data_IF_360501278222
#
_entry.id   IF_360501278222
#
_cell.length_a   1.000
_cell.length_b   1.000
_cell.length_c   1.000
_cell.angle_alpha   90.00
_cell.angle_beta   90.00
_cell.angle_gamma   90.00
#
_symmetry.space_group_name_H-M   'P 1'
#
loop_
_entity.id
_entity.type
_entity.pdbx_description
1 polymer ?
#
# COMPACT_ATOMS: atom_id res chain seq x y z
N UNK A 1 -16.08 -7.67 -15.68
CA UNK A 1 -16.15 -7.20 -14.83
C UNK A 1 -16.78 -7.57 -13.76
N UNK A 2 -17.60 -8.30 -13.60
CA UNK A 2 -17.94 -9.54 -12.01
C UNK A 2 -16.86 -9.91 -11.74
N UNK A 3 -15.60 -10.85 -12.35
CA UNK A 3 -14.57 -11.59 -12.18
C UNK A 3 -13.52 -11.09 -11.38
N UNK A 4 -13.34 -9.41 -11.32
CA UNK A 4 -12.44 -8.60 -10.81
C UNK A 4 -13.03 -7.95 -9.92
N UNK A 5 -13.94 -7.82 -8.95
CA UNK A 5 -15.07 -7.76 -7.81
C UNK A 5 -14.58 -8.89 -6.93
N UNK A 6 -14.47 -10.05 -7.23
CA UNK A 6 -14.29 -11.22 -6.75
C UNK A 6 -12.86 -11.46 -5.85
N UNK A 7 -11.56 -11.04 -6.76
CA UNK A 7 -10.42 -10.97 -6.36
C UNK A 7 -9.79 -10.32 -5.43
N UNK A 8 -10.56 -9.10 -5.24
CA UNK A 8 -10.29 -7.72 -4.78
C UNK A 8 -10.76 -7.93 -3.07
N UNK A 9 -11.58 -9.11 -2.25
CA UNK A 9 -11.26 -9.41 -1.10
C UNK A 9 -10.16 -9.63 0.04
N UNK A 10 -9.00 -9.30 -0.66
CA UNK A 10 -8.07 -9.63 0.57
C UNK A 10 -8.12 -9.13 1.82
N UNK A 11 -8.01 -9.85 3.14
CA UNK A 11 -7.71 -8.90 3.92
C UNK A 11 -6.72 -7.54 4.26
N UNK A 12 -7.09 -6.33 4.49
CA UNK A 12 -6.36 -5.46 4.86
C UNK A 12 -6.23 -5.15 5.84
N UNK A 13 -5.02 -4.19 6.57
CA UNK A 13 -5.45 -3.63 7.51
C UNK A 13 -4.25 -2.21 7.95
N UNK A 14 -4.48 -1.61 8.69
CA UNK A 14 -4.11 -0.53 8.73
C UNK A 14 -3.28 -0.36 9.90
N UNK A 15 -1.86 -0.06 9.99
CA UNK A 15 -0.79 0.29 10.95
C UNK A 15 -0.52 2.37 11.15
N UNK A 16 -1.83 2.44 11.68
CA UNK A 16 -1.74 4.26 11.32
C UNK A 16 -1.61 4.71 13.32
N UNK A 17 -0.29 4.99 13.45
CA UNK A 17 0.22 5.52 14.54
C UNK A 17 1.34 6.51 14.30
N UNK A 18 1.66 7.10 15.12
CA UNK A 18 2.34 8.24 15.04
C UNK A 18 3.76 7.84 14.50
N UNK A 19 4.84 9.01 14.26
CA UNK A 19 6.25 8.69 13.53
C UNK A 19 6.68 7.72 14.69
N UNK A 20 8.07 6.79 15.11
CA UNK A 20 8.92 6.61 16.21
C UNK A 20 7.58 5.36 16.43
N UNK A 21 6.34 4.94 16.20
CA UNK A 21 5.57 3.92 17.39
C UNK A 21 5.95 2.40 16.68
N UNK A 22 6.88 2.08 16.34
CA UNK A 22 7.21 0.99 15.65
C UNK A 22 6.33 0.15 14.68
N UNK A 23 5.81 1.02 13.47
CA UNK A 23 4.98 1.04 12.55
C UNK A 23 5.53 -0.57 11.87
N UNK A 24 6.67 -0.13 11.58
CA UNK A 24 8.00 -1.04 10.46
C UNK A 24 8.04 -2.53 11.37
N UNK A 25 8.35 -2.25 12.50
CA UNK A 25 8.74 -3.65 13.30
C UNK A 25 7.08 -4.46 13.46
N UNK A 26 6.35 -3.50 13.46
CA UNK A 26 4.91 -4.28 13.70
C UNK A 26 4.63 -4.78 12.24
N UNK A 27 5.18 -4.35 11.16
CA UNK A 27 4.76 -5.06 9.53
C UNK A 27 5.65 -5.90 9.60
N UNK A 28 6.76 -5.48 9.74
CA UNK A 28 7.41 -7.26 9.92
C UNK A 28 7.48 -8.25 10.52
N UNK A 29 6.75 -7.95 12.05
CA UNK A 29 6.52 -9.03 12.40
C UNK A 29 5.45 -9.79 12.06
N UNK A 30 4.18 -8.82 11.64
CA UNK A 30 3.17 -9.41 10.83
C UNK A 30 3.58 -10.34 9.26
N UNK A 31 4.21 -9.94 8.75
CA UNK A 31 5.05 -10.48 7.80
C UNK A 31 5.78 -12.01 8.27
N UNK A 32 6.58 -11.79 9.58
CA UNK A 32 6.66 -13.07 9.39
C UNK A 32 5.95 -14.30 10.15
N UNK A 33 5.19 -13.64 10.98
CA UNK A 33 4.10 -14.46 11.28
C UNK A 33 3.57 -15.38 10.47
N UNK A 34 2.91 -14.26 9.88
CA UNK A 34 1.97 -15.16 8.12
C UNK A 34 3.64 -16.21 7.51
N UNK A 35 4.44 -15.97 7.21
CA UNK A 35 5.33 -16.64 6.52
C UNK A 35 5.80 -18.20 7.50
N UNK A 36 6.07 -17.93 8.73
CA UNK A 36 5.97 -19.01 9.29
C UNK A 36 4.92 -20.27 9.51
N UNK A 37 3.64 -19.24 9.23
CA UNK A 37 1.89 -20.06 9.09
C UNK A 37 2.46 -20.67 7.87
N UNK A 38 3.19 -20.58 6.76
CA UNK A 38 3.12 -21.00 5.33
C UNK A 38 1.86 -20.66 4.81
N UNK A 39 1.35 -19.18 5.23
CA UNK A 39 0.14 -18.47 4.97
C UNK A 39 1.29 -17.31 3.24
N UNK A 40 2.23 -16.92 3.35
CA UNK A 40 2.80 -15.71 2.54
C UNK A 40 4.31 -16.37 2.28
N UNK A 41 4.61 -16.25 0.99
CA UNK A 41 6.20 -16.32 0.05
C UNK A 41 6.47 -14.85 -0.07
N UNK A 42 5.65 -13.99 -0.91
CA UNK A 42 6.31 -12.81 -0.85
C UNK A 42 5.49 -11.82 -0.54
N UNK A 43 6.82 -10.65 -0.44
CA UNK A 43 6.17 -9.32 0.06
C UNK A 43 6.99 -8.17 -0.36
N UNK A 44 5.82 -7.59 -0.77
CA UNK A 44 5.88 -6.20 -1.68
C UNK A 44 5.89 -4.82 -0.94
N UNK A 45 6.94 -4.48 -0.95
CA UNK A 45 7.62 -3.00 0.32
C UNK A 45 7.23 -2.45 -0.75
N UNK A 46 6.14 -1.04 -0.37
CA UNK A 46 5.70 0.62 -1.39
C UNK A 46 6.35 1.41 -0.62
N UNK A 47 7.34 2.01 -0.68
CA UNK A 47 7.96 2.89 0.34
C UNK A 47 8.25 4.65 -0.70
N UNK A 48 8.72 5.68 0.20
CA UNK A 48 9.11 6.70 -0.53
C UNK A 48 10.86 6.19 -0.61
N UNK A 49 10.85 7.01 -1.54
CA UNK A 49 12.77 6.84 -2.22
C UNK A 49 13.69 7.08 -1.47
N UNK A 50 13.79 7.49 -0.32
CA UNK A 50 14.62 7.87 0.75
C UNK A 50 14.56 6.77 1.61
N UNK A 51 12.99 5.73 1.91
CA UNK A 51 12.71 5.35 3.02
C UNK A 51 13.22 3.49 2.47
N UNK A 52 13.13 3.39 1.38
CA UNK A 52 13.45 1.95 0.43
C UNK A 52 14.89 1.45 0.93
N UNK A 53 15.94 2.23 0.96
CA UNK A 53 17.26 1.69 1.36
C UNK A 53 16.83 1.66 2.79
N UNK A 54 15.94 2.04 3.78
CA UNK A 54 16.21 1.80 5.19
C UNK A 54 15.25 0.22 5.46
N UNK A 55 14.50 -0.27 4.82
CA UNK A 55 13.70 -1.54 4.79
C UNK A 55 15.04 -3.13 5.08
N UNK A 56 15.92 -2.81 4.26
CA UNK A 56 17.15 -3.76 4.83
C UNK A 56 17.50 -4.11 5.68
N UNK A 57 17.93 -2.97 6.47
CA UNK A 57 18.25 -2.37 7.90
C UNK A 57 17.50 -3.05 9.19
N UNK A 58 15.90 -2.61 8.66
CA UNK A 58 14.86 -3.15 9.42
C UNK A 58 14.72 -4.32 9.81
N UNK A 59 14.44 -4.96 8.71
CA UNK A 59 14.92 -6.54 8.44
C UNK A 59 15.78 -7.38 8.98
N UNK A 60 17.13 -6.98 9.05
CA UNK A 60 18.35 -7.41 9.96
C UNK A 60 18.29 -6.87 11.14
N UNK A 61 17.45 -6.24 11.79
CA UNK A 61 17.37 -5.67 13.44
C UNK A 61 16.44 -6.40 14.17
N UNK A 62 15.10 -6.69 13.23
CA UNK A 62 13.99 -7.33 13.46
C UNK A 62 13.41 -8.93 13.11
N UNK A 63 13.86 -9.20 12.02
CA UNK A 63 13.54 -10.34 11.66
C UNK A 63 13.97 -11.45 12.25
N UNK A 64 13.32 -12.28 12.71
CA UNK A 64 13.78 -14.06 13.51
C UNK A 64 13.60 -15.14 12.46
N UNK A 65 13.31 -14.65 11.47
CA UNK A 65 12.46 -15.81 10.47
C UNK A 65 14.01 -15.29 9.12
N UNK A 66 13.88 -16.40 8.26
CA UNK A 66 14.64 -16.63 7.03
C UNK A 66 13.42 -15.55 6.27
N UNK A 67 14.79 -14.75 5.46
CA UNK A 67 14.08 -13.88 4.38
C UNK A 67 15.35 -13.40 3.57
N UNK A 68 14.88 -12.79 2.33
CA UNK A 68 15.74 -12.25 1.39
C UNK A 68 14.90 -11.12 0.84
N UNK A 69 15.85 -9.83 1.50
CA UNK A 69 15.19 -8.24 0.60
C UNK A 69 15.90 -7.88 -0.31
N UNK A 70 15.41 -7.50 -1.74
CA UNK A 70 16.22 -6.88 -2.24
C UNK A 70 15.28 -5.75 -2.94
N UNK A 71 15.78 -4.36 -3.09
CA UNK A 71 15.74 -3.25 -3.16
C UNK A 71 15.72 -2.92 -4.48
N UNK A 72 14.85 -2.71 -5.02
CA UNK A 72 14.36 -2.32 -6.67
C UNK A 72 14.51 -1.30 -6.90
N UNK A 73 15.77 -0.79 -6.93
CA UNK A 73 16.90 1.06 -7.31
C UNK A 73 17.60 1.08 -8.75
N UNK A 74 17.45 1.90 -9.19
CA UNK A 74 18.37 1.65 -10.34
C UNK A 74 17.40 2.50 -11.33
N UNK A 75 18.07 1.64 -12.88
CA UNK A 75 17.33 1.91 -13.62
C UNK A 75 16.11 0.34 -14.13
N UNK A 76 15.67 0.71 -15.15
CA UNK A 76 14.64 -0.12 -15.46
C UNK A 76 15.63 -1.24 -15.36
N UNK A 77 16.58 -1.72 -15.99
CA UNK A 77 16.77 -3.16 -16.24
C UNK A 77 17.74 -3.76 -15.08
N UNK A 78 18.10 -2.71 -14.21
CA UNK A 78 19.07 -3.15 -13.14
C UNK A 78 17.46 -3.75 -11.58
N UNK A 79 16.44 -3.09 -12.24
CA UNK A 79 15.26 -3.14 -11.24
C UNK A 79 14.58 -4.70 -11.30
N UNK A 80 14.24 -5.12 -13.08
CA UNK A 80 14.11 -6.09 -13.50
C UNK A 80 14.69 -7.41 -13.09
N UNK A 81 15.95 -6.76 -12.69
CA UNK A 81 17.33 -8.23 -12.32
C UNK A 81 17.27 -8.12 -11.12
N UNK A 82 16.85 -7.45 -10.47
CA UNK A 82 16.79 -7.61 -9.07
C UNK A 82 15.54 -8.28 -8.35
N UNK A 83 14.53 -7.66 -9.54
CA UNK A 83 13.53 -9.07 -9.16
C UNK A 83 13.55 -10.45 -9.56
N UNK A 84 14.02 -10.57 -10.60
CA UNK A 84 14.25 -11.95 -10.98
C UNK A 84 15.17 -12.71 -10.54
N UNK A 85 16.54 -12.09 -9.40
CA UNK A 85 16.74 -12.88 -8.86
C UNK A 85 16.35 -13.14 -7.41
N UNK A 86 15.19 -12.26 -7.01
CA UNK A 86 14.99 -12.62 -5.66
C UNK A 86 13.58 -13.29 -6.04
N UNK A 87 13.27 -13.89 -7.00
CA UNK A 87 12.05 -14.76 -7.59
C UNK A 87 12.93 -16.15 -7.91
N UNK A 88 13.91 -16.25 -8.50
CA UNK A 88 14.97 -17.47 -8.45
C UNK A 88 15.82 -17.53 -7.07
N UNK A 89 15.35 -17.28 -6.13
CA UNK A 89 16.41 -17.08 -5.03
C UNK A 89 15.70 -18.88 -4.65
N UNK A 90 16.95 -19.56 -4.82
CA UNK A 90 16.83 -21.32 -4.59
C UNK A 90 16.39 -21.46 -3.06
N UNK A 91 16.64 -20.49 -1.88
CA UNK A 91 16.69 -20.88 -0.45
C UNK A 91 14.68 -20.85 0.06
N UNK A 92 14.23 -21.59 0.53
CA UNK A 92 13.13 -21.31 1.58
C UNK A 92 13.23 -20.09 2.67
N UNK A 93 12.81 -19.08 2.14
CA UNK A 93 12.70 -17.90 2.88
C UNK A 93 11.97 -16.90 2.07
N UNK A 94 11.60 -16.00 2.98
CA UNK A 94 10.50 -15.00 2.92
C UNK A 94 10.95 -13.77 1.83
N UNK A 95 10.79 -14.22 0.57
CA UNK A 95 10.91 -13.53 -0.50
C UNK A 95 10.33 -11.89 -0.56
N UNK A 96 11.25 -10.51 -0.53
CA UNK A 96 10.89 -9.13 0.09
C UNK A 96 11.51 -8.52 -0.91
N UNK A 97 10.71 -7.80 -2.08
CA UNK A 97 10.92 -6.68 -2.97
C UNK A 97 10.85 -5.54 -2.25
N UNK A 98 11.39 -4.34 -2.07
CA UNK A 98 11.26 -2.77 -1.97
C UNK A 98 11.50 -1.89 -3.05
N UNK A 99 10.27 -1.07 -3.33
CA UNK A 99 10.25 -0.49 -4.60
C UNK A 99 10.01 1.31 -4.10
N UNK A 100 9.91 2.35 -4.97
CA UNK A 100 9.61 3.32 -4.58
C UNK A 100 8.44 3.64 -5.62
N UNK A 101 7.32 4.16 -4.81
CA UNK A 101 5.70 4.05 -5.42
C UNK A 101 6.09 5.06 -7.20
N UNK A 102 6.81 6.22 -7.53
CA UNK A 102 6.85 6.42 -8.74
C UNK A 102 7.46 5.60 -9.56
N UNK A 103 7.85 4.52 -9.59
CA UNK A 103 8.50 2.97 -10.12
C UNK A 103 7.44 2.10 -10.33
N UNK A 104 6.05 2.58 -9.22
CA UNK A 104 4.91 1.01 -9.55
C UNK A 104 4.41 0.83 -10.71
N UNK A 105 4.22 1.99 -11.60
CA UNK A 105 3.25 2.43 -12.61
C UNK A 105 4.45 2.14 -14.00
N UNK A 106 5.46 2.11 -13.47
CA UNK A 106 6.32 2.40 -15.18
C UNK A 106 6.49 1.14 -16.27
N UNK A 107 6.41 1.22 -17.71
CA UNK A 107 5.98 0.09 -18.42
C UNK A 107 7.03 -1.26 -18.03
N UNK A 108 6.79 -1.96 -18.14
CA UNK A 108 7.38 -3.37 -18.01
C UNK A 108 7.75 -3.79 -16.69
N UNK A 109 7.82 -2.82 -16.23
CA UNK A 109 8.36 -3.40 -14.18
C UNK A 109 6.58 -3.19 -13.38
N UNK A 110 5.57 -2.50 -13.72
CA UNK A 110 4.44 -2.90 -13.35
C UNK A 110 4.05 -3.95 -13.80
N UNK A 111 4.02 -4.63 -15.03
CA UNK A 111 3.56 -5.73 -15.45
C UNK A 111 5.11 -7.29 -14.44
N UNK A 112 5.77 -6.70 -14.44
CA UNK A 112 6.42 -8.25 -14.01
C UNK A 112 6.33 -7.82 -12.40
N UNK A 113 5.89 -6.85 -11.46
CA UNK A 113 4.96 -6.82 -10.29
C UNK A 113 3.73 -7.58 -10.13
N UNK A 114 3.21 -7.50 -11.62
CA UNK A 114 1.99 -8.07 -11.27
C UNK A 114 1.91 -9.96 -11.59
N UNK A 115 2.91 -9.87 -12.37
CA UNK A 115 3.39 -11.36 -12.62
C UNK A 115 4.01 -11.76 -11.77
N UNK A 116 5.12 -11.22 -10.45
CA UNK A 116 5.51 -11.97 -9.49
C UNK A 116 4.20 -12.13 -8.09
N UNK A 117 3.08 -11.74 -8.54
CA UNK A 117 2.42 -11.82 -7.62
C UNK A 117 2.34 -12.20 -5.85
N UNK A 118 2.80 -10.88 -5.81
CA UNK A 118 2.76 -10.78 -4.14
C UNK A 118 1.50 -11.20 -3.01
N UNK A 119 2.08 -11.71 -1.97
CA UNK A 119 0.91 -12.44 -0.92
C UNK A 119 0.30 -11.81 -0.41
N UNK A 120 1.54 -10.23 0.18
CA UNK A 120 1.27 -9.09 0.92
C UNK A 120 2.17 -8.05 0.46
N UNK A 121 1.04 -7.09 0.56
CA UNK A 121 1.73 -6.09 -0.12
C UNK A 121 1.66 -4.90 1.28
N UNK A 122 2.66 -4.25 1.38
CA UNK A 122 2.70 -3.00 2.17
C UNK A 122 3.27 -1.92 1.91
N UNK A 123 1.97 -0.74 1.65
CA UNK A 123 2.30 0.51 1.50
C UNK A 123 2.79 1.03 3.17
N UNK A 124 4.05 1.90 2.55
CA UNK A 124 4.58 2.41 3.82
C UNK A 124 4.55 4.31 3.44
N UNK A 125 4.02 4.63 4.20
CA UNK A 125 3.68 6.32 4.04
C UNK A 125 2.99 6.17 3.15
N UNK A 126 1.60 5.87 3.75
CA UNK A 126 0.05 5.22 2.34
C UNK A 126 -0.01 6.18 2.33
N UNK A 127 -0.36 8.00 2.74
CA UNK A 127 -0.42 8.98 2.40
C UNK A 127 -0.16 9.43 1.12
N UNK A 128 0.89 8.84 0.49
CA UNK A 128 1.43 8.93 -1.28
C UNK A 128 0.32 8.72 -1.64
N UNK A 129 -0.28 7.65 -1.71
CA UNK A 129 -1.86 7.39 -2.51
C UNK A 129 -2.86 7.67 -2.38
N UNK A 130 -3.13 8.95 -1.65
CA UNK A 130 -4.33 9.88 -1.46
C UNK A 130 -5.10 10.04 -2.45
N UNK A 131 -4.16 10.66 -4.01
CA UNK A 131 -5.11 11.06 -4.78
C UNK A 131 -5.49 9.68 -6.08
N UNK A 132 -6.76 9.46 -6.06
CA UNK A 132 -7.31 8.48 -6.31
C UNK A 132 -7.07 8.17 -8.09
N UNK A 133 -6.76 9.15 -8.54
CA UNK A 133 -6.27 9.51 -9.91
C UNK A 133 -5.17 9.61 -10.79
N UNK A 134 -4.45 9.43 -9.55
CA UNK A 134 -2.83 9.39 -9.52
C UNK A 134 -2.43 8.35 -10.23
N UNK A 135 -1.26 8.13 -11.20
CA UNK A 135 -0.85 6.63 -11.85
C UNK A 135 -0.97 5.57 -10.85
N UNK A 136 0.69 6.41 -9.88
CA UNK A 136 0.97 5.66 -8.88
C UNK A 136 -0.11 4.38 -7.72
N UNK A 137 -1.53 5.52 -7.12
CA UNK A 137 -2.19 4.73 -7.12
C UNK A 137 -3.33 4.27 -7.22
N UNK A 138 -3.55 4.24 -9.00
CA UNK A 138 -4.15 3.80 -9.93
C UNK A 138 -3.30 1.52 -9.83
N UNK A 139 -2.10 2.00 -9.73
CA UNK A 139 -1.00 0.73 -9.78
C UNK A 139 -1.30 0.44 -8.67
N UNK A 140 -1.21 1.05 -7.86
CA UNK A 140 -1.15 0.12 -6.06
C UNK A 140 -2.08 -0.23 -6.09
N UNK A 141 -3.35 0.24 -6.84
CA UNK A 141 -4.94 -0.30 -6.49
C UNK A 141 -5.08 -1.99 -7.09
N UNK A 142 -4.34 -1.81 -8.43
CA UNK A 142 -4.36 -3.12 -9.26
C UNK A 142 -3.19 -4.02 -8.74
N UNK A 143 -2.27 -3.37 -7.94
CA UNK A 143 -1.12 -4.72 -7.38
C UNK A 143 -1.67 -5.17 -5.52
N UNK A 144 -2.51 -4.26 -5.67
CA UNK A 144 -3.16 -4.70 -4.40
C UNK A 144 -4.69 -5.74 -4.60
N UNK A 145 -4.82 -5.79 -5.61
CA UNK A 145 -6.18 -6.53 -5.77
C UNK A 145 -5.74 -7.79 -6.61
N UNK A 146 -4.30 -7.96 -6.71
CA UNK A 146 -3.89 -9.38 -6.82
C UNK A 146 -2.96 -9.95 -5.86
N UNK A 147 -2.76 -8.88 -4.42
CA UNK A 147 -2.49 -9.61 -3.16
C UNK A 147 -3.39 -10.32 -2.25
N UNK A 148 -2.79 -11.06 -1.35
CA UNK A 148 -3.90 -11.71 -0.34
C UNK A 148 -4.12 -11.12 0.58
N UNK A 149 -3.18 -10.43 0.96
CA UNK A 149 -3.01 -9.42 2.35
C UNK A 149 -2.09 -7.98 1.60
N UNK A 150 -2.88 -7.38 2.39
CA UNK A 150 -2.47 -5.76 2.10
C UNK A 150 -2.31 -4.62 4.09
N UNK A 151 -1.19 -4.16 3.86
CA UNK A 151 -0.97 -3.30 4.80
C UNK A 151 -0.71 -2.01 4.42
N UNK A 152 -1.34 -1.00 5.58
CA UNK A 152 -0.81 0.57 4.88
C UNK A 152 -0.05 1.08 6.23
N UNK A 153 0.57 1.56 6.24
CA UNK A 153 1.38 2.15 7.67
C UNK A 153 1.38 4.09 6.89
N UNK A 154 0.77 4.36 8.03
CA UNK A 154 1.06 5.94 8.03
C UNK A 154 1.06 6.57 9.57
N UNK A 155 1.83 7.63 9.47
CA UNK A 155 1.52 8.68 10.78
C UNK A 155 0.34 9.58 10.45
N UNK A 156 0.30 9.74 9.36
CA UNK A 156 -0.72 11.04 8.83
C UNK A 156 -1.31 10.38 8.04
N UNK A 157 -2.10 9.67 7.83
CA UNK A 157 -3.24 9.19 6.83
C UNK A 157 -4.29 10.41 6.62
N UNK A 158 -4.63 11.03 6.72
CA UNK A 158 -5.25 12.31 6.66
C UNK A 158 -4.45 13.49 6.73
N UNK A 159 -4.34 13.72 5.02
CA UNK A 159 -3.34 15.54 5.52
C UNK A 159 -3.89 16.80 5.26
N UNK A 160 -5.06 16.90 4.46
CA UNK A 160 -5.36 17.81 4.08
C UNK A 160 -6.91 17.54 4.36
N UNK A 161 -7.68 16.65 3.99
CA UNK A 161 -9.24 16.38 3.93
C UNK A 161 -9.81 14.58 3.96
N UNK A 162 -10.54 14.56 4.78
CA UNK A 162 -10.79 12.99 4.88
C UNK A 162 -11.43 12.20 3.86
N UNK A 163 -11.39 13.15 2.57
CA UNK A 163 -11.16 11.81 1.05
C UNK A 163 -9.83 11.87 0.73
N UNK A 164 -9.00 12.18 1.41
CA UNK A 164 -7.27 11.51 1.37
C UNK A 164 -7.33 9.97 1.93
N UNK A 165 -8.64 9.52 2.56
CA UNK A 165 -8.55 8.59 2.81
C UNK A 165 -9.40 7.15 1.92
N UNK A 166 -10.19 8.03 1.00
CA UNK A 166 -10.77 7.00 -0.44
C UNK A 166 -9.47 6.12 -0.74
N UNK A 167 -8.68 6.71 -1.63
CA UNK A 167 -7.76 5.75 -1.79
C UNK A 167 -6.88 4.94 -1.86
N UNK A 168 -6.37 5.68 0.07
CA UNK A 168 -6.14 4.53 0.70
C UNK A 168 -6.39 3.20 0.74
N UNK A 169 -7.89 3.29 1.24
CA UNK A 169 -8.91 2.62 1.46
C UNK A 169 -9.53 1.62 0.60
N UNK A 170 -9.51 2.15 -0.91
CA UNK A 170 -10.01 1.35 -2.23
C UNK A 170 -8.54 0.33 -2.21
N UNK A 171 -7.25 0.62 -1.95
CA UNK A 171 -6.16 -0.07 -1.81
C UNK A 171 -6.27 -1.22 -0.71
N UNK A 172 -6.90 -0.71 0.67
CA UNK A 172 -6.60 -1.77 1.64
C UNK A 172 -7.87 -2.57 1.29
N UNK A 173 -8.81 -2.20 1.80
CA UNK A 173 -10.68 -3.31 1.52
C UNK A 173 -11.30 -2.07 0.98
N UNK A 174 -11.86 -1.94 -0.63
CA UNK A 174 -12.52 -1.41 -1.28
C UNK A 174 -14.19 -1.89 -0.59
N UNK A 175 -14.81 -2.83 0.23
CA UNK A 175 -15.47 -2.57 0.67
C UNK A 175 -16.19 -2.20 1.83
N UNK A 176 -14.97 -1.34 2.25
CA UNK A 176 -15.34 -0.38 3.54
C UNK A 176 -16.06 1.14 2.90
N UNK A 177 -15.43 1.70 2.15
CA UNK A 177 -15.80 3.08 1.58
C UNK A 177 -16.36 3.23 0.04
N UNK A 178 -16.41 1.69 -0.77
CA UNK A 178 -16.94 1.32 -1.92
C UNK A 178 -15.58 1.93 -3.19
N UNK A 179 -16.26 1.64 -4.72
CA UNK A 179 -15.62 1.65 -5.44
C UNK A 179 -15.50 2.93 -6.01
N UNK A 180 -16.65 3.69 -5.77
CA UNK A 180 -16.96 4.69 -6.43
C UNK A 180 -16.64 6.13 -5.62
N UNK A 181 -15.27 6.61 -5.72
CA UNK A 181 -14.97 8.43 -5.66
C UNK A 181 -16.05 9.46 -5.51
N UNK A 182 -16.51 9.61 -6.49
CA UNK A 182 -17.69 10.45 -6.82
C UNK A 182 -18.91 10.32 -5.33
N UNK A 183 -19.49 9.40 -5.40
CA UNK A 183 -20.55 8.49 -3.62
C UNK A 183 -19.57 8.83 -2.71
N UNK A 184 -18.63 8.36 -2.71
CA UNK A 184 -17.78 8.71 -1.28
C UNK A 184 -17.52 10.13 -0.98
N UNK A 185 -17.32 11.31 -2.02
CA UNK A 185 -16.65 12.64 -1.96
C UNK A 185 -18.26 13.33 -1.24
N UNK A 186 -19.49 12.65 -2.27
CA UNK A 186 -20.33 13.38 -1.96
C UNK A 186 -21.18 13.05 -0.68
N UNK A 187 -20.58 12.05 -0.01
CA UNK A 187 -20.97 11.64 1.28
C UNK A 187 -20.45 12.19 2.66
N UNK A 188 -19.47 12.28 2.30
CA UNK A 188 -17.85 12.63 3.23
C UNK A 188 -17.51 13.86 3.05
N UNK A 189 -17.69 14.63 2.28
CA UNK A 189 -17.34 15.93 1.88
C UNK A 189 -17.95 16.92 1.94
N UNK A 190 -17.69 18.23 2.80
CA UNK A 190 -19.36 19.16 2.87
C UNK A 190 -18.68 19.96 1.56
N UNK A 191 -19.50 20.23 0.68
CA UNK A 191 -19.35 21.06 -0.54
C UNK A 191 -19.50 22.39 -0.27
N UNK A 192 -18.69 23.36 0.44
CA UNK A 192 -19.17 24.39 0.88
C UNK A 192 -19.40 25.59 -0.63
N UNK A 193 -21.15 26.33 -0.54
CA UNK A 193 -21.14 26.94 -2.02
C UNK A 193 -20.41 28.00 -1.80
N UNK A 194 -19.41 28.71 -3.36
CA UNK A 194 -19.11 29.15 -3.38
C UNK A 194 -19.60 30.69 -3.70
N UNK A 195 -20.05 31.12 -2.35
CA UNK A 195 -19.51 32.97 -2.98
C UNK A 195 -18.65 33.28 -2.03
N UNK A 196 -17.89 33.82 -2.83
CA UNK A 196 -16.91 34.91 -2.93
C UNK A 196 -16.21 35.27 -1.68
N UNK A 197 -15.35 33.71 -1.42
CA UNK A 197 -14.21 33.88 0.10
C UNK A 197 -13.64 32.29 -0.26
N UNK A 198 -11.65 32.45 0.31
CA UNK A 198 -10.92 31.81 0.17
C UNK A 198 -11.99 30.39 0.72
N UNK A 199 -11.59 29.18 0.27
CA UNK A 199 -11.82 27.73 0.81
C UNK A 199 -10.87 27.64 2.13
N UNK A 200 -11.92 27.38 3.23
CA UNK A 200 -11.78 26.60 3.89
C UNK A 200 -12.35 25.50 4.35
N UNK A 201 -11.87 24.34 4.07
CA UNK A 201 -12.27 23.03 4.10
C UNK A 201 -12.41 23.01 5.49
N UNK A 202 -13.35 22.67 5.92
CA UNK A 202 -14.01 22.00 7.40
C UNK A 202 -14.91 21.11 7.07
N UNK A 203 -14.02 19.37 7.59
CA UNK A 203 -14.58 18.35 7.34
C UNK A 203 -15.61 17.94 8.94
N UNK A 204 -16.66 17.99 9.22
CA UNK A 204 -17.19 16.98 10.28
C UNK A 204 -17.12 15.98 10.11
N UNK A 205 -16.49 14.80 11.22
CA UNK A 205 -15.98 13.49 11.11
C UNK A 205 -16.98 12.78 11.62
N UNK A 206 -18.64 13.22 11.84
CA UNK A 206 -19.71 12.11 12.56
C UNK A 206 -21.03 12.30 11.29
N UNK A 207 -21.09 11.16 10.94
CA UNK A 207 -22.65 10.62 10.22
C UNK A 207 -23.44 11.44 11.22
N UNK A 208 -24.28 12.04 10.82
CA UNK A 208 -26.17 11.93 11.89
C UNK A 208 -26.37 10.54 12.06
N UNK A 209 -26.65 10.59 13.36
CA UNK A 209 -27.29 9.09 13.38
C UNK A 209 -29.13 8.99 12.61
N UNK A 210 -28.87 7.73 12.24
CA UNK A 210 -29.64 7.46 11.43
C UNK A 210 -30.71 7.07 12.77
N UNK A 211 -31.92 7.96 12.35
CA UNK A 211 -33.18 7.40 12.54
C UNK A 211 -34.02 6.61 12.14
#
# INVERSE_FOLDING_TARGET
MAKTQQAAQGKGFGLLFEMGCGKTLTAIAIAGAAYEKGEIEKVLVVAPTSVCSVWPKEFSDYANFKYKVNVLLGDKKKRLQELEALKNFPFKALKVAVINYESTWREGLFEALIDWKPDLVIADESQRIKTHDAEQSKAMHQIGDVAKYKLILSGTPVQNDAIDLFSQYRFLDPTIFGWNYYAFRNRYAIMGSISGRKRQNTTSFFPSPIT
#
